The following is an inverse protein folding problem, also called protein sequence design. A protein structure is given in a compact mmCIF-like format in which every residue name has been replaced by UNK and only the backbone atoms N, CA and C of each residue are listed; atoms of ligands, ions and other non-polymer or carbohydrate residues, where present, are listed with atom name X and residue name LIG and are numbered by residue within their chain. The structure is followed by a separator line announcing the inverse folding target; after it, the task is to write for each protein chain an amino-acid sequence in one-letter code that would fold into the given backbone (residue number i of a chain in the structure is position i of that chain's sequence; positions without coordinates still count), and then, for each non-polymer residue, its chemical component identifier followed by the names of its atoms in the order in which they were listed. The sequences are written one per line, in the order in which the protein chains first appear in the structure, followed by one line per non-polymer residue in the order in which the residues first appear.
data_IF_789986553043
#
_entry.id   IF_789986553043
#
_cell.length_a   1.000
_cell.length_b   1.000
_cell.length_c   1.000
_cell.angle_alpha   90.00
_cell.angle_beta   90.00
_cell.angle_gamma   90.00
#
_symmetry.space_group_name_H-M   'P 1'
#
loop_
_entity.id
_entity.type
_entity.pdbx_description
1 polymer ?
#
# COMPACT_ATOMS: atom_id res chain seq x y z
N UNK A 1 -37.58 -25.54 -27.09
CA UNK A 1 -37.06 -24.66 -28.51
C UNK A 1 -36.16 -23.75 -27.86
N UNK A 2 -36.42 -23.09 -26.40
CA UNK A 2 -35.71 -22.14 -25.74
C UNK A 2 -34.41 -22.16 -25.15
N UNK A 3 -33.85 -23.49 -24.83
CA UNK A 3 -32.59 -24.08 -24.70
C UNK A 3 -31.50 -24.29 -25.49
N UNK A 4 -31.89 -24.39 -26.89
CA UNK A 4 -31.00 -24.81 -28.18
C UNK A 4 -30.16 -23.32 -28.38
N UNK A 5 -31.12 -21.50 -28.31
CA UNK A 5 -30.66 -20.77 -28.32
C UNK A 5 -29.60 -20.25 -28.10
N UNK A 6 -29.26 -20.49 -26.81
CA UNK A 6 -28.25 -19.98 -25.71
C UNK A 6 -27.07 -20.31 -25.84
N UNK A 7 -27.35 -21.89 -26.33
CA UNK A 7 -26.11 -22.22 -27.02
C UNK A 7 -25.54 -22.30 -28.03
N UNK A 8 -26.17 -22.00 -28.85
CA UNK A 8 -25.63 -20.91 -30.74
C UNK A 8 -25.17 -19.39 -30.34
N UNK A 9 -25.99 -18.93 -29.90
CA UNK A 9 -25.19 -17.32 -28.75
C UNK A 9 -23.86 -17.31 -28.57
N UNK A 10 -23.87 -18.76 -28.23
CA UNK A 10 -22.21 -18.80 -27.16
C UNK A 10 -21.11 -19.18 -28.75
N UNK A 11 -21.61 -19.72 -29.54
CA UNK A 11 -21.01 -19.82 -30.87
C UNK A 11 -20.44 -18.75 -31.40
N UNK A 12 -20.75 -17.79 -31.81
CA UNK A 12 -20.75 -16.26 -32.47
C UNK A 12 -20.19 -15.35 -31.23
N UNK A 13 -20.84 -15.52 -30.00
CA UNK A 13 -20.70 -14.69 -28.97
C UNK A 13 -19.36 -15.19 -28.25
N UNK A 14 -18.42 -16.53 -28.10
CA UNK A 14 -17.22 -17.17 -27.88
C UNK A 14 -15.78 -16.26 -28.10
N UNK A 15 -15.56 -15.66 -28.90
CA UNK A 15 -14.64 -15.12 -29.63
C UNK A 15 -14.75 -13.51 -29.23
N UNK A 16 -16.17 -12.96 -29.25
CA UNK A 16 -16.74 -11.45 -28.87
C UNK A 16 -16.48 -11.96 -27.43
N UNK A 17 -17.02 -12.84 -26.46
CA UNK A 17 -16.87 -13.08 -24.97
C UNK A 17 -15.15 -13.48 -24.64
N UNK A 18 -14.49 -13.90 -25.09
CA UNK A 18 -13.17 -13.91 -24.92
C UNK A 18 -12.21 -12.85 -25.39
N UNK A 19 -12.82 -12.15 -26.30
CA UNK A 19 -12.28 -10.86 -26.46
C UNK A 19 -12.87 -9.62 -25.01
N UNK A 20 -14.05 -9.95 -24.97
CA UNK A 20 -14.72 -9.12 -23.86
C UNK A 20 -13.75 -9.22 -22.59
N UNK A 21 -13.71 -10.23 -21.79
CA UNK A 21 -12.49 -11.29 -21.08
C UNK A 21 -11.33 -10.79 -21.13
N UNK A 22 -11.06 -10.77 -21.73
CA UNK A 22 -9.38 -10.53 -22.14
C UNK A 22 -9.03 -8.99 -22.18
N UNK A 23 -9.89 -8.56 -22.41
CA UNK A 23 -10.08 -6.37 -22.57
C UNK A 23 -10.32 -6.38 -21.09
N UNK A 24 -11.09 -6.84 -20.14
CA UNK A 24 -11.27 -6.71 -18.85
C UNK A 24 -10.53 -7.22 -17.76
N UNK A 25 -9.51 -8.31 -17.84
CA UNK A 25 -8.40 -8.62 -17.56
C UNK A 25 -7.02 -7.29 -17.97
N UNK A 26 -7.22 -6.87 -19.35
CA UNK A 26 -5.83 -6.15 -19.56
C UNK A 26 -6.22 -4.89 -18.89
N UNK A 27 -8.04 -4.30 -18.76
CA UNK A 27 -7.61 -2.96 -17.81
C UNK A 27 -7.41 -3.08 -16.70
N UNK A 28 -7.96 -4.03 -15.85
CA UNK A 28 -7.98 -5.02 -14.26
C UNK A 28 -6.45 -4.46 -14.17
N UNK A 29 -5.73 -5.56 -15.10
CA UNK A 29 -3.86 -5.50 -14.44
C UNK A 29 -3.38 -4.63 -14.96
N UNK A 30 -3.91 -3.40 -16.09
CA UNK A 30 -2.88 -2.18 -16.00
C UNK A 30 -3.37 -1.11 -14.69
N UNK A 31 -4.43 -1.11 -14.79
CA UNK A 31 -4.71 -0.45 -13.29
C UNK A 31 -4.65 -0.73 -12.15
N UNK A 32 -4.42 -2.25 -11.75
CA UNK A 32 -3.92 -2.65 -10.49
C UNK A 32 -1.99 -2.48 -10.26
N UNK A 33 -1.64 -2.92 -11.35
CA UNK A 33 -0.24 -2.82 -11.46
C UNK A 33 0.46 -1.26 -11.61
N UNK A 34 -0.12 -0.63 -12.20
CA UNK A 34 0.21 1.05 -12.23
C UNK A 34 0.10 2.05 -10.92
N UNK A 35 -0.57 1.64 -10.01
CA UNK A 35 -0.88 2.30 -8.97
C UNK A 35 -0.14 1.52 -8.04
N UNK A 36 0.11 -0.19 -7.89
CA UNK A 36 0.95 -0.39 -6.89
C UNK A 36 2.43 -0.55 -6.75
N UNK A 37 2.90 0.07 -8.31
CA UNK A 37 4.19 0.18 -8.44
C UNK A 37 4.44 1.52 -8.17
N UNK A 38 3.61 2.06 -8.35
CA UNK A 38 4.13 4.32 -7.73
C UNK A 38 3.78 3.79 -6.38
N UNK A 39 3.12 3.27 -5.48
CA UNK A 39 3.37 2.85 -3.87
C UNK A 39 4.40 2.34 -3.87
N UNK A 40 4.92 1.20 -4.27
CA UNK A 40 5.94 0.94 -3.89
C UNK A 40 7.59 1.51 -4.17
N UNK A 41 6.99 2.14 -5.05
CA UNK A 41 8.08 3.32 -5.46
C UNK A 41 8.38 3.93 -4.51
N UNK A 42 7.42 4.79 -4.20
CA UNK A 42 7.10 6.01 -3.06
C UNK A 42 7.50 5.83 -1.57
N UNK A 43 7.33 4.04 -1.26
CA UNK A 43 7.94 3.34 -0.30
C UNK A 43 9.29 3.24 -0.03
N UNK A 44 9.91 3.04 -1.17
CA UNK A 44 11.37 2.60 -1.38
C UNK A 44 12.24 3.91 -0.56
N UNK A 45 11.48 5.30 -1.99
CA UNK A 45 12.34 6.57 -1.68
C UNK A 45 12.03 7.05 0.03
N UNK A 46 11.07 7.00 0.41
CA UNK A 46 11.07 6.96 2.00
C UNK A 46 11.72 6.52 2.83
N UNK A 47 11.95 5.64 2.27
CA UNK A 47 13.08 4.60 3.53
C UNK A 47 14.41 5.09 2.90
N UNK A 48 14.84 5.47 1.79
CA UNK A 48 15.96 6.06 1.38
C UNK A 48 16.36 7.48 1.61
N UNK A 49 15.40 7.87 1.75
CA UNK A 49 15.14 9.35 2.50
C UNK A 49 15.32 9.65 4.45
N UNK A 50 14.95 8.51 4.79
CA UNK A 50 15.25 8.69 6.48
C UNK A 50 16.40 8.63 6.75
N UNK A 51 17.02 9.66 7.63
CA UNK A 51 18.61 9.98 8.15
C UNK A 51 18.64 9.65 9.39
N UNK A 52 19.95 9.25 10.30
CA UNK A 52 20.00 9.11 11.58
C UNK A 52 19.74 10.54 12.31
N UNK A 53 19.06 10.25 13.36
CA UNK A 53 18.33 11.45 13.94
C UNK A 53 16.43 11.25 14.27
N UNK A 54 16.39 10.90 12.73
CA UNK A 54 14.72 11.03 12.28
C UNK A 54 13.84 10.52 13.17
N UNK A 55 12.89 10.30 13.41
CA UNK A 55 11.63 9.80 13.95
C UNK A 55 11.28 8.98 13.16
N UNK A 56 10.75 7.99 13.61
CA UNK A 56 10.00 6.60 12.94
C UNK A 56 9.04 6.51 13.18
N UNK A 57 8.37 5.44 12.75
CA UNK A 57 6.92 4.72 13.28
C UNK A 57 7.12 3.47 12.53
N UNK A 58 7.31 2.41 12.87
CA UNK A 58 7.55 1.31 12.65
C UNK A 58 5.75 0.50 12.48
N UNK A 59 5.29 -0.42 11.53
CA UNK A 59 4.12 -0.74 10.91
C UNK A 59 3.53 -1.28 12.37
N UNK A 60 4.26 -1.25 13.53
CA UNK A 60 3.72 -2.01 14.71
C UNK A 60 3.19 -0.80 15.54
N UNK A 61 3.40 0.65 15.10
CA UNK A 61 3.35 1.29 16.02
C UNK A 61 4.21 1.82 16.99
N UNK A 62 5.54 1.73 17.23
CA UNK A 62 6.28 1.63 18.02
C UNK A 62 6.81 2.79 17.29
N UNK A 63 7.16 3.81 18.01
CA UNK A 63 7.83 5.16 18.05
C UNK A 63 9.05 5.02 18.46
N UNK A 64 10.02 5.80 17.90
CA UNK A 64 11.47 5.58 18.27
C UNK A 64 12.23 6.82 16.83
N UNK A 65 13.62 6.86 17.66
CA UNK A 65 14.94 7.52 16.56
C UNK A 65 15.62 6.93 15.98
N UNK A 66 15.76 6.57 15.03
CA UNK A 66 17.10 6.27 14.23
C UNK A 66 18.40 6.59 14.94
N UNK A 67 19.03 5.39 15.35
CA UNK A 67 20.57 5.91 15.62
C UNK A 67 21.49 5.19 14.78
N UNK A 68 21.40 4.03 13.83
CA UNK A 68 22.20 3.97 12.81
C UNK A 68 21.34 3.33 11.75
N UNK A 69 21.95 3.35 10.34
CA UNK A 69 21.41 3.17 9.38
C UNK A 69 21.82 1.91 8.78
N UNK A 70 21.63 0.47 8.74
CA UNK A 70 22.27 -0.10 7.64
C UNK A 70 22.24 -0.24 6.53
N UNK A 71 22.54 -1.20 5.72
CA UNK A 71 21.87 -1.65 4.35
C UNK A 71 20.87 -2.00 4.18
N UNK A 72 20.13 -3.03 4.95
CA UNK A 72 19.06 -3.92 4.90
C UNK A 72 18.22 -3.96 6.19
N UNK A 73 19.04 -3.12 7.14
CA UNK A 73 18.12 -3.04 8.91
C UNK A 73 18.54 -1.47 9.07
N UNK A 74 17.89 -0.97 10.25
CA UNK A 74 17.54 0.06 10.56
C UNK A 74 17.81 -0.36 12.64
N UNK A 75 18.34 0.52 13.12
CA UNK A 75 18.47 0.48 14.36
C UNK A 75 17.92 1.76 14.99
N UNK A 76 16.75 1.17 15.91
CA UNK A 76 15.85 2.48 16.37
C UNK A 76 15.97 2.02 17.93
N UNK A 77 16.21 4.00 18.20
CA UNK A 77 16.05 3.47 19.96
C UNK A 77 14.13 4.14 20.37
N UNK A 78 14.05 2.94 21.14
CA UNK A 78 12.64 3.08 21.28
C UNK A 78 12.40 3.84 22.30
N UNK A 79 13.15 4.26 23.33
CA UNK A 79 13.42 4.55 24.87
C UNK A 79 13.76 3.79 25.59
N UNK A 80 14.43 4.46 26.76
CA UNK A 80 14.73 3.72 28.15
C UNK A 80 16.51 2.85 27.41
N UNK A 81 16.76 3.37 26.53
CA UNK A 81 18.32 2.99 25.95
C UNK A 81 18.03 1.31 24.93
N UNK A 82 16.84 0.91 24.80
CA UNK A 82 16.32 0.00 24.25
C UNK A 82 17.07 0.06 22.65
N UNK A 83 18.02 -0.67 22.21
CA UNK A 83 17.81 -0.45 20.79
C UNK A 83 17.59 -1.43 20.08
N UNK A 84 17.02 -0.94 19.12
CA UNK A 84 16.57 -2.88 18.09
C UNK A 84 16.46 -2.44 17.32
N UNK A 85 17.27 -3.64 16.48
CA UNK A 85 17.12 -3.98 15.54
C UNK A 85 15.67 -4.46 14.28
N UNK A 86 15.65 -3.56 13.19
CA UNK A 86 14.45 -3.87 12.23
C UNK A 86 14.82 -3.77 10.96
N UNK A 87 14.07 -4.63 9.65
CA UNK A 87 14.23 -4.62 8.35
C UNK A 87 13.56 -3.38 8.25
N UNK A 88 14.67 -2.83 6.92
CA UNK A 88 14.02 -1.52 6.17
C UNK A 88 11.98 -1.49 5.77
N UNK A 89 12.02 -2.92 5.53
CA UNK A 89 10.57 -3.03 5.46
C UNK A 89 9.25 -3.04 6.58
N UNK A 90 9.79 -3.23 7.68
CA UNK A 90 9.30 -3.10 8.93
C UNK A 90 8.92 -1.50 8.97
N UNK A 91 8.91 -0.42 7.73
CA UNK A 91 9.08 0.82 8.21
C UNK A 91 7.77 1.05 7.46
N UNK A 92 6.58 1.50 8.27
CA UNK A 92 4.95 1.85 7.48
C UNK A 92 5.24 3.50 6.67
N UNK A 93 5.20 3.21 6.15
CA UNK A 93 5.48 4.58 5.35
C UNK A 93 3.60 5.74 5.23
N UNK A 94 2.66 4.91 5.69
CA UNK A 94 1.43 5.51 5.58
C UNK A 94 1.37 5.74 7.72
N UNK A 95 2.14 5.29 8.56
CA UNK A 95 2.35 5.38 9.95
C UNK A 95 3.08 6.42 10.26
N UNK A 96 4.43 6.45 9.22
CA UNK A 96 5.34 7.63 9.32
C UNK A 96 4.88 8.68 8.80
N UNK A 97 4.59 8.63 7.82
CA UNK A 97 3.77 10.31 7.29
C UNK A 97 2.96 10.84 8.28
N UNK A 98 2.03 9.99 8.78
CA UNK A 98 1.27 10.41 10.15
C UNK A 98 1.80 10.94 11.28
N UNK A 99 3.26 10.50 11.41
CA UNK A 99 3.40 10.99 12.57
C UNK A 99 4.71 12.66 12.14
N UNK A 100 4.99 12.43 11.23
CA UNK A 100 5.69 13.52 10.74
C UNK A 100 4.87 14.80 10.05
N UNK A 101 3.45 14.82 10.81
CA UNK A 101 2.67 16.10 10.39
C UNK A 101 2.70 16.86 11.97
N UNK A 102 2.95 18.25 12.02
CA UNK A 102 2.62 19.04 13.12
C UNK A 102 1.13 19.21 12.84
N UNK A 103 0.67 19.02 13.79
CA UNK A 103 -1.04 18.77 14.26
C UNK A 103 -1.39 19.75 13.26
N UNK A 104 -2.79 19.98 12.72
CA UNK A 104 -3.77 20.35 11.95
C UNK A 104 -3.99 20.28 11.21
N UNK A 105 -5.26 19.81 10.52
CA UNK A 105 -6.71 19.73 11.44
C UNK A 105 -8.24 18.70 10.58
N UNK A 106 -8.58 18.45 11.16
CA UNK A 106 -10.05 17.79 10.75
C UNK A 106 -10.48 18.42 9.06
N UNK A 107 -11.09 17.28 8.26
CA UNK A 107 -12.16 17.09 8.21
C UNK A 107 -13.08 15.72 7.83
N UNK A 108 -13.21 14.57 8.94
CA UNK A 108 -15.03 13.64 8.85
C UNK A 108 -14.49 13.25 7.53
N UNK A 109 -14.45 11.77 8.36
CA UNK A 109 -15.85 10.60 8.29
C UNK A 109 -15.40 9.39 9.17
N UNK A 110 -16.10 9.54 9.84
CA UNK A 110 -16.94 8.39 10.48
C UNK A 110 -18.17 9.33 11.27
N UNK A 111 -18.94 8.88 10.76
CA UNK A 111 -20.67 8.47 11.78
C UNK A 111 -21.10 7.76 10.49
N UNK A 112 -21.27 6.80 10.62
CA UNK A 112 -22.54 5.65 10.17
C UNK A 112 -23.11 5.87 11.60
N UNK A 113 -24.60 6.44 11.42
CA UNK A 113 -25.21 6.12 13.01
C UNK A 113 -26.86 7.05 12.51
N UNK A 114 -27.96 6.15 11.93
CA UNK A 114 -29.44 6.47 12.54
C UNK A 114 -30.25 7.44 12.29
N UNK A 115 -30.66 8.17 11.17
CA UNK A 115 -32.52 7.92 11.25
C UNK A 115 -33.21 7.74 9.99
#
# INVERSE_FOLDING_TARGET
MTTAAILLQAGSGGMSSLIMMGLIVVVFYFFMIRPQMKKQKDHKKYIEDLKVNDKVVTTAGIHGRIVEIGESTFIIDVGSGTRIKFDKAAISLDASKLANTPKQGTVTTTTDEKK
#
